data_IF_005607664039
#
_entry.id   IF_005607664039
#
_cell.length_a   1.000
_cell.length_b   1.000
_cell.length_c   1.000
_cell.angle_alpha   90.00
_cell.angle_beta   90.00
_cell.angle_gamma   90.00
#
_symmetry.space_group_name_H-M   'P 1'
#
loop_
_entity.id
_entity.type
_entity.pdbx_description
1 polymer ?
#
# COMPACT_ATOMS: atom_id res chain seq x y z
N UNK A 1 -0.45 -13.10 59.79
CA UNK A 1 -0.05 -13.05 58.75
C UNK A 1 -0.56 -13.74 57.52
N UNK A 2 -1.39 -13.57 56.97
CA UNK A 2 -2.38 -13.61 55.60
C UNK A 2 -1.41 -13.22 54.93
N UNK A 3 -0.57 -13.94 53.89
CA UNK A 3 -0.25 -13.48 52.09
C UNK A 3 -1.43 -14.07 51.59
N UNK A 4 -1.68 -12.75 50.86
CA UNK A 4 -2.85 -12.79 49.50
C UNK A 4 -2.04 -13.06 48.21
N UNK A 5 -1.54 -14.10 47.77
CA UNK A 5 -1.85 -14.18 46.27
C UNK A 5 -2.50 -13.09 45.28
N UNK A 6 -1.86 -12.73 44.54
CA UNK A 6 -2.48 -11.58 43.33
C UNK A 6 -2.22 -12.52 41.99
N UNK A 7 -3.25 -13.29 41.66
CA UNK A 7 -2.91 -14.17 40.31
C UNK A 7 -3.10 -13.04 38.75
N UNK A 8 -1.83 -12.70 38.69
CA UNK A 8 -1.96 -11.47 37.49
C UNK A 8 -2.45 -12.50 36.68
N UNK A 9 -3.64 -12.00 35.77
CA UNK A 9 -3.98 -13.03 34.41
C UNK A 9 -3.62 -12.37 33.36
N UNK A 10 -2.91 -12.06 32.65
CA UNK A 10 -2.67 -11.61 31.03
C UNK A 10 -3.68 -12.24 30.35
N UNK A 11 -4.26 -11.10 29.97
CA UNK A 11 -5.03 -10.83 28.82
C UNK A 11 -4.63 -11.00 27.89
N UNK A 12 -4.78 -11.98 26.41
CA UNK A 12 -4.70 -11.56 25.37
C UNK A 12 -4.95 -11.00 24.87
N UNK A 13 -4.89 -10.00 23.57
CA UNK A 13 -5.42 -9.13 23.29
C UNK A 13 -6.69 -9.30 22.11
N UNK A 14 -6.25 -10.59 21.67
CA UNK A 14 -7.05 -11.45 20.43
C UNK A 14 -8.72 -11.89 21.05
N UNK A 15 -8.96 -11.86 21.85
CA UNK A 15 -9.73 -13.14 22.34
C UNK A 15 -11.60 -12.17 22.41
N UNK A 16 -11.56 -11.63 21.43
CA UNK A 16 -13.46 -11.12 21.05
C UNK A 16 -13.77 -11.71 19.71
N UNK A 17 -14.40 -13.38 19.96
CA UNK A 17 -15.28 -13.51 18.99
C UNK A 17 -15.97 -12.83 18.95
N UNK A 18 -16.17 -12.24 17.40
CA UNK A 18 -17.83 -11.84 16.56
C UNK A 18 -17.70 -11.71 14.94
N UNK A 19 -18.38 -12.89 14.29
CA UNK A 19 -18.88 -13.22 13.38
C UNK A 19 -18.37 -12.48 12.59
N UNK A 20 -17.98 -13.56 10.96
CA UNK A 20 -18.43 -13.34 9.95
C UNK A 20 -20.33 -12.97 9.34
N UNK A 21 -20.55 -12.64 9.47
CA UNK A 21 -21.63 -12.21 8.70
C UNK A 21 -21.35 -10.94 7.44
N UNK A 22 -21.37 -12.00 6.18
CA UNK A 22 -21.24 -11.67 5.52
C UNK A 22 -22.74 -11.11 4.46
N UNK A 23 -22.95 -9.90 4.67
CA UNK A 23 -24.11 -8.06 4.29
C UNK A 23 -23.49 -8.10 2.78
N UNK A 24 -24.24 -8.93 2.18
CA UNK A 24 -24.24 -8.57 0.34
C UNK A 24 -24.74 -7.10 0.71
N UNK A 25 -24.02 -5.82 0.29
CA UNK A 25 -24.91 -5.00 -0.23
C UNK A 25 -24.41 -4.78 -1.05
N UNK A 26 -25.39 -4.94 -2.43
CA UNK A 26 -25.79 -4.71 -3.44
C UNK A 26 -26.01 -3.22 -3.87
N UNK A 27 -25.95 -2.51 -3.88
CA UNK A 27 -26.01 -0.93 -4.39
C UNK A 27 -25.21 -0.36 -5.59
N UNK A 28 -25.63 -0.25 -6.81
CA UNK A 28 -25.26 0.36 -7.99
C UNK A 28 -24.00 1.52 -7.60
N UNK A 29 -23.46 1.27 -8.52
CA UNK A 29 -22.84 2.85 -9.08
C UNK A 29 -22.87 2.74 -10.28
N UNK A 30 -23.70 3.38 -10.75
CA UNK A 30 -23.97 3.54 -12.07
C UNK A 30 -22.96 3.93 -13.31
N UNK A 31 -22.65 3.33 -13.92
CA UNK A 31 -21.66 3.84 -15.26
C UNK A 31 -21.75 4.88 -15.57
N UNK A 32 -20.70 5.72 -15.69
CA UNK A 32 -20.55 6.46 -16.51
C UNK A 32 -19.46 6.05 -17.84
N UNK A 33 -19.53 5.60 -18.31
CA UNK A 33 -18.63 5.14 -19.53
C UNK A 33 -18.91 6.01 -20.80
N UNK A 34 -18.21 7.02 -21.06
CA UNK A 34 -18.56 7.51 -22.48
C UNK A 34 -17.09 7.59 -22.89
N UNK A 35 -17.36 6.01 -23.86
CA UNK A 35 -16.31 5.86 -24.90
C UNK A 35 -15.25 6.91 -25.69
N UNK A 36 -14.16 6.54 -25.92
CA UNK A 36 -13.10 6.22 -27.32
C UNK A 36 -11.81 5.75 -26.93
N UNK A 37 -11.53 4.56 -27.86
CA UNK A 37 -10.65 3.55 -28.08
C UNK A 37 -9.66 3.25 -27.24
N UNK A 38 -10.17 1.49 -27.53
CA UNK A 38 -9.26 0.69 -28.21
C UNK A 38 -7.67 0.71 -27.83
N UNK A 39 -7.16 0.12 -26.63
CA UNK A 39 -5.99 -1.09 -27.14
C UNK A 39 -5.84 -2.06 -25.58
N UNK A 40 -6.24 -2.40 -25.89
CA UNK A 40 -6.03 -3.64 -24.58
C UNK A 40 -6.51 -5.24 -24.94
N UNK A 41 -5.32 -5.95 -25.32
CA UNK A 41 -5.15 -7.45 -25.56
C UNK A 41 -3.61 -7.97 -25.40
N UNK A 42 -3.13 -8.79 -24.44
CA UNK A 42 -3.88 -9.80 -23.61
C UNK A 42 -3.20 -10.43 -22.20
N UNK A 43 -3.80 -10.97 -21.78
CA UNK A 43 -3.42 -11.82 -20.21
C UNK A 43 -2.95 -12.73 -21.12
N UNK A 44 -2.08 -13.94 -21.33
CA UNK A 44 -1.74 -15.38 -21.26
C UNK A 44 -2.37 -16.13 -19.59
N UNK A 45 -3.53 -16.32 -19.48
CA UNK A 45 -3.62 -17.61 -18.82
C UNK A 45 -2.38 -18.51 -18.86
N UNK A 46 -1.93 -18.71 -17.80
CA UNK A 46 -1.19 -20.32 -16.95
C UNK A 46 -2.60 -21.15 -16.81
N UNK A 47 -3.03 -21.69 -17.74
CA UNK A 47 -4.11 -22.91 -17.62
C UNK A 47 -3.58 -23.89 -16.24
N UNK A 48 -3.95 -24.10 -15.48
CA UNK A 48 -4.15 -25.29 -14.01
C UNK A 48 -5.36 -26.14 -14.05
N UNK A 49 -4.50 -27.58 -14.73
CA UNK A 49 -4.94 -28.66 -15.03
C UNK A 49 -3.74 -30.08 -15.23
N UNK A 50 -3.74 -30.19 -13.81
CA UNK A 50 -3.62 -31.65 -13.73
C UNK A 50 -3.30 -32.25 -12.44
N UNK A 51 -4.57 -32.65 -11.72
CA UNK A 51 -4.80 -33.45 -10.58
C UNK A 51 -4.13 -35.14 -10.47
N UNK A 52 -3.74 -35.40 -10.99
CA UNK A 52 -3.64 -36.97 -11.04
C UNK A 52 -1.49 -37.54 -10.65
N UNK A 53 -1.24 -37.75 -9.64
CA UNK A 53 -0.69 -38.80 -9.20
C UNK A 53 0.16 -38.60 -8.32
N UNK A 54 -0.32 -39.15 -6.92
CA UNK A 54 0.17 -39.87 -5.83
C UNK A 54 0.22 -40.68 -5.27
N UNK A 55 0.77 -41.84 -5.94
CA UNK A 55 1.17 -43.10 -5.60
C UNK A 55 1.45 -43.30 -4.17
N UNK A 56 0.42 -43.44 -3.61
CA UNK A 56 0.01 -43.96 -1.93
C UNK A 56 0.71 -45.66 -1.40
N UNK A 57 1.81 -46.23 -2.37
CA UNK A 57 1.72 -47.66 -2.39
C UNK A 57 3.08 -47.98 -1.41
N UNK A 58 3.62 -47.03 -0.37
CA UNK A 58 5.18 -46.74 0.24
C UNK A 58 4.92 -46.38 1.26
N UNK A 59 4.45 -46.94 2.70
CA UNK A 59 4.66 -46.85 3.98
C UNK A 59 4.27 -48.51 4.35
N UNK A 60 4.93 -49.17 3.99
CA UNK A 60 4.81 -50.62 4.56
C UNK A 60 6.37 -50.85 5.34
N UNK A 61 6.90 -49.67 6.22
CA UNK A 61 8.28 -50.11 6.71
C UNK A 61 8.54 -49.27 7.61
N UNK A 62 7.62 -49.23 8.84
CA UNK A 62 7.99 -49.34 10.55
C UNK A 62 7.82 -49.81 11.25
N UNK A 63 8.23 -51.13 11.25
CA UNK A 63 8.23 -52.33 12.44
C UNK A 63 9.73 -51.97 13.13
N UNK A 64 10.29 -50.84 13.67
CA UNK A 64 11.28 -50.96 14.69
C UNK A 64 10.80 -49.78 15.41
N UNK A 65 10.47 -49.20 16.80
CA UNK A 65 10.30 -48.18 17.53
C UNK A 65 9.93 -49.12 18.60
N UNK A 66 10.86 -50.15 19.25
CA UNK A 66 10.86 -50.61 20.40
C UNK A 66 12.01 -50.80 21.25
N UNK A 67 13.08 -49.42 21.53
CA UNK A 67 13.81 -48.95 22.05
C UNK A 67 13.89 -47.57 22.42
N UNK A 68 13.40 -47.32 22.97
CA UNK A 68 13.42 -45.43 23.96
C UNK A 68 12.95 -45.67 25.34
N UNK A 69 13.36 -46.70 26.20
CA UNK A 69 13.35 -46.11 27.70
C UNK A 69 14.68 -45.58 28.02
N UNK A 70 14.79 -44.58 28.78
CA UNK A 70 15.25 -43.56 29.12
C UNK A 70 15.75 -42.33 28.33
N UNK A 71 14.89 -41.15 28.88
CA UNK A 71 14.74 -40.01 28.79
C UNK A 71 15.70 -39.56 30.05
N UNK A 72 16.95 -39.04 29.92
CA UNK A 72 16.85 -38.20 31.03
C UNK A 72 16.13 -36.80 31.35
N UNK A 73 15.35 -36.33 32.48
CA UNK A 73 14.96 -34.77 32.07
C UNK A 73 15.47 -34.13 32.21
N UNK A 74 16.92 -34.32 32.06
CA UNK A 74 18.34 -33.01 31.83
C UNK A 74 18.67 -32.74 30.04
N UNK A 75 17.86 -33.43 29.74
CA UNK A 75 18.41 -33.37 27.85
C UNK A 75 17.12 -33.26 27.47
N UNK A 76 16.43 -31.99 27.73
CA UNK A 76 15.22 -31.14 27.19
C UNK A 76 16.07 -30.32 26.41
N UNK A 77 15.78 -29.96 25.26
CA UNK A 77 16.23 -28.64 24.08
C UNK A 77 15.83 -27.86 24.63
N UNK A 78 16.46 -26.79 25.19
CA UNK A 78 16.15 -25.25 25.53
C UNK A 78 15.46 -24.71 24.72
N UNK A 79 14.49 -24.89 24.09
CA UNK A 79 13.49 -24.17 23.22
C UNK A 79 14.12 -22.72 23.09
N UNK A 80 14.79 -22.50 22.52
CA UNK A 80 14.95 -21.13 22.57
C UNK A 80 14.27 -20.26 21.59
N UNK A 81 13.29 -19.61 22.67
CA UNK A 81 11.60 -19.41 22.08
C UNK A 81 12.34 -17.53 21.76
N UNK A 82 13.45 -17.21 21.30
CA UNK A 82 14.12 -15.77 21.09
C UNK A 82 13.94 -15.35 19.52
N UNK A 83 13.12 -15.82 18.78
CA UNK A 83 12.66 -14.78 17.91
C UNK A 83 11.07 -15.11 17.55
N UNK A 84 10.45 -13.67 17.64
CA UNK A 84 9.01 -13.64 17.50
C UNK A 84 9.18 -13.70 15.59
N UNK A 85 8.43 -14.69 15.53
CA UNK A 85 7.73 -15.04 13.69
C UNK A 85 7.05 -14.28 13.55
N UNK A 86 7.85 -13.31 12.82
CA UNK A 86 6.78 -12.44 12.10
C UNK A 86 5.84 -12.53 11.15
N UNK A 87 4.81 -12.90 10.95
CA UNK A 87 4.29 -13.23 9.93
C UNK A 87 4.38 -13.10 8.49
N UNK A 88 4.14 -13.63 7.46
CA UNK A 88 4.45 -13.08 6.15
C UNK A 88 3.40 -11.64 5.73
N UNK A 89 2.32 -11.57 6.56
CA UNK A 89 1.56 -10.23 6.57
C UNK A 89 1.69 -9.16 7.17
N UNK A 90 1.92 -9.51 8.48
CA UNK A 90 2.72 -8.57 9.15
C UNK A 90 4.00 -7.69 8.48
N UNK A 91 4.86 -8.87 7.94
CA UNK A 91 6.21 -7.99 7.30
C UNK A 91 5.93 -7.55 5.93
N UNK A 92 4.64 -8.36 5.14
CA UNK A 92 3.87 -7.19 3.91
C UNK A 92 3.37 -5.92 4.70
N UNK A 93 2.93 -5.77 5.65
CA UNK A 93 2.30 -4.37 6.10
C UNK A 93 3.31 -3.32 6.34
N UNK A 94 4.40 -4.14 6.90
CA UNK A 94 5.95 -3.17 8.04
C UNK A 94 6.30 -2.74 6.41
N UNK A 95 6.85 -3.30 5.31
CA UNK A 95 7.30 -3.08 4.24
C UNK A 95 6.75 -1.62 3.77
N UNK A 96 5.64 -1.06 3.65
CA UNK A 96 4.91 -0.52 2.64
C UNK A 96 4.50 1.12 3.65
N UNK A 97 4.11 0.63 5.17
CA UNK A 97 3.86 1.83 5.84
C UNK A 97 4.56 2.25 6.78
N UNK A 98 5.01 3.43 6.57
CA UNK A 98 5.87 4.20 7.04
C UNK A 98 5.82 4.60 8.49
N UNK A 99 6.86 4.58 9.27
CA UNK A 99 6.24 4.76 10.42
C UNK A 99 6.41 6.30 11.26
N UNK A 100 7.00 6.85 10.06
CA UNK A 100 7.04 8.67 10.48
C UNK A 100 5.99 9.32 9.48
N UNK A 101 5.45 8.88 8.93
CA UNK A 101 4.14 9.16 7.57
C UNK A 101 2.75 9.11 8.85
N UNK A 102 2.41 10.18 9.42
CA UNK A 102 1.01 10.29 10.28
C UNK A 102 0.03 10.37 9.19
N UNK A 103 0.07 10.69 8.18
CA UNK A 103 -0.83 11.31 7.07
C UNK A 103 -1.48 9.65 6.54
N UNK A 104 -0.26 8.75 6.39
CA UNK A 104 -0.75 7.43 5.78
C UNK A 104 -0.99 6.55 6.86
N UNK A 105 -0.91 6.97 8.03
CA UNK A 105 -1.64 6.04 9.10
C UNK A 105 -2.98 6.34 9.68
N UNK A 106 -3.17 7.95 9.62
CA UNK A 106 -4.71 8.08 9.84
C UNK A 106 -5.38 7.75 8.29
N UNK A 107 -4.83 7.73 7.20
CA UNK A 107 -5.88 7.40 6.42
C UNK A 107 -5.52 5.80 5.92
N UNK A 108 -4.76 4.79 6.49
CA UNK A 108 -4.89 3.65 6.40
C UNK A 108 -6.13 3.02 7.35
N UNK A 109 -5.75 3.79 8.70
CA UNK A 109 -7.13 3.94 10.05
C UNK A 109 -8.24 3.96 9.08
N UNK A 110 -8.67 5.16 8.36
CA UNK A 110 -10.12 5.32 7.46
C UNK A 110 -10.58 4.38 6.90
N UNK A 111 -9.33 3.86 5.55
CA UNK A 111 -9.29 2.81 4.42
C UNK A 111 -9.92 1.78 5.31
N UNK A 112 -9.09 1.41 6.42
CA UNK A 112 -9.25 -0.07 7.31
C UNK A 112 -11.15 -0.25 7.60
N UNK A 113 -11.40 0.94 8.28
CA UNK A 113 -12.81 1.51 9.05
C UNK A 113 -13.94 1.41 7.57
N UNK A 114 -13.38 1.70 6.56
CA UNK A 114 -14.54 1.62 5.38
C UNK A 114 -14.79 -0.11 5.36
N UNK A 115 -13.31 -0.76 5.13
CA UNK A 115 -13.72 -1.77 4.29
C UNK A 115 -14.27 -3.00 5.99
N UNK A 116 -14.81 -2.48 7.01
CA UNK A 116 -15.61 -2.88 8.09
C UNK A 116 -14.07 -3.50 8.73
N UNK A 117 -13.15 -3.51 9.27
CA UNK A 117 -11.98 -3.68 9.77
C UNK A 117 -11.99 -3.22 11.18
N UNK A 118 -12.26 -3.60 12.27
CA UNK A 118 -11.66 -3.34 13.35
C UNK A 118 -10.91 -3.14 14.23
N UNK A 119 -10.38 -1.61 14.09
CA UNK A 119 -9.36 -1.82 14.87
C UNK A 119 -9.65 -1.34 16.69
N UNK A 120 -8.45 -1.43 17.11
CA UNK A 120 -8.28 -1.41 18.49
C UNK A 120 -8.05 -0.15 18.99
N UNK A 121 -8.98 0.66 19.12
CA UNK A 121 -8.50 2.22 19.24
C UNK A 121 -9.20 1.82 20.88
N UNK A 122 -8.03 1.92 21.43
CA UNK A 122 -7.58 2.61 22.61
C UNK A 122 -7.52 3.82 22.97
N UNK A 123 -8.63 4.45 24.17
CA UNK A 123 -8.67 5.68 24.27
C UNK A 123 -7.33 7.13 23.95
N UNK A 124 -5.78 6.08 24.03
CA UNK A 124 -4.72 7.08 23.63
C UNK A 124 -4.02 6.00 22.76
N UNK A 125 -4.18 5.06 22.20
CA UNK A 125 -3.37 4.63 21.21
C UNK A 125 -2.64 4.94 20.23
N UNK A 126 -1.81 5.65 19.85
CA UNK A 126 -1.48 6.16 18.63
C UNK A 126 -1.75 5.54 17.43
N UNK A 127 -1.81 6.31 16.49
CA UNK A 127 -2.13 5.62 14.71
C UNK A 127 -1.70 4.57 14.74
N UNK A 128 -0.47 4.49 14.71
CA UNK A 128 1.06 3.54 14.49
C UNK A 128 0.87 1.93 16.00
N UNK A 129 -0.25 2.51 16.91
CA UNK A 129 0.47 1.15 17.39
C UNK A 129 -1.24 0.44 17.51
N UNK A 130 -1.91 1.45 16.71
CA UNK A 130 -3.03 0.66 16.41
C UNK A 130 -3.34 -0.16 15.15
N UNK A 131 -1.74 0.56 14.38
CA UNK A 131 -1.98 -0.46 13.04
C UNK A 131 -1.09 -1.20 13.11
N UNK A 132 0.03 -1.42 14.19
CA UNK A 132 1.05 -2.87 14.72
C UNK A 132 -0.07 -3.50 15.18
N UNK A 133 -0.96 -3.64 16.54
CA UNK A 133 -1.75 -4.32 16.66
C UNK A 133 -2.72 -4.92 15.86
N UNK A 134 -3.10 -4.31 14.79
CA UNK A 134 -3.86 -4.98 13.92
C UNK A 134 -2.94 -5.68 13.23
N UNK A 135 -1.82 -5.71 13.06
CA UNK A 135 -1.07 -6.16 11.93
C UNK A 135 -0.05 -7.63 12.46
N UNK A 136 -0.28 -7.70 13.41
CA UNK A 136 0.13 -9.00 14.30
C UNK A 136 -0.95 -9.75 14.49
N UNK A 137 -2.67 -9.01 14.21
CA UNK A 137 -3.71 -10.04 14.69
C UNK A 137 -3.75 -10.55 13.51
N UNK A 138 -3.23 -10.24 11.89
CA UNK A 138 -3.25 -10.83 11.10
C UNK A 138 -3.22 -12.54 10.77
N UNK A 139 -4.37 -12.97 10.37
CA UNK A 139 -4.03 -14.30 10.33
C UNK A 139 -3.48 -14.76 8.68
N UNK A 140 -2.72 -15.73 8.08
CA UNK A 140 -2.28 -15.83 7.00
C UNK A 140 -3.75 -16.26 6.15
N UNK A 141 -4.23 -15.74 5.82
CA UNK A 141 -5.47 -16.14 4.34
C UNK A 141 -5.22 -15.08 3.31
N UNK A 142 -5.73 -16.17 2.23
CA UNK A 142 -5.63 -15.28 0.85
C UNK A 142 -6.88 -13.78 1.25
N UNK A 143 -7.64 -13.58 2.07
CA UNK A 143 -8.71 -12.39 1.72
C UNK A 143 -7.79 -11.27 2.68
N UNK A 144 -7.20 -11.41 3.68
CA UNK A 144 -6.36 -10.57 4.15
C UNK A 144 -5.04 -10.17 3.22
N UNK A 145 -3.98 -11.10 2.37
CA UNK A 145 -3.57 -10.53 1.10
C UNK A 145 -3.76 -9.57 0.81
N UNK A 146 -5.29 -9.89 0.05
CA UNK A 146 -5.68 -9.46 -0.97
C UNK A 146 -6.26 -7.89 -0.22
N UNK A 147 -6.56 -7.61 1.25
CA UNK A 147 -6.55 -6.58 1.63
C UNK A 147 -5.43 -5.70 1.66
N UNK A 148 -4.28 -6.17 2.17
CA UNK A 148 -3.37 -5.72 2.27
C UNK A 148 -2.65 -4.94 0.80
N UNK A 149 -2.69 -5.80 0.13
CA UNK A 149 -2.50 -5.49 -1.75
C UNK A 149 -3.71 -4.22 -2.22
N UNK A 150 -4.46 -4.57 -1.85
CA UNK A 150 -5.46 -2.99 -2.36
C UNK A 150 -5.19 -1.88 -1.74
N UNK A 151 -5.57 -2.16 -0.50
CA UNK A 151 -4.84 -1.38 0.86
C UNK A 151 -3.77 -0.65 0.31
N UNK A 152 -2.33 -1.05 -0.01
CA UNK A 152 -1.30 -0.88 -0.53
C UNK A 152 -1.37 0.01 -2.13
N UNK A 153 -2.19 -0.01 -2.83
CA UNK A 153 -2.80 0.12 -4.34
C UNK A 153 -3.72 1.34 -3.99
N UNK A 154 -4.64 1.40 -3.46
CA UNK A 154 -5.05 2.45 -3.46
C UNK A 154 -4.38 3.76 -2.55
N UNK A 155 -3.62 3.78 -1.36
CA UNK A 155 -2.37 4.55 -1.12
C UNK A 155 -1.70 5.11 -2.19
N UNK A 156 -1.28 4.68 -3.23
CA UNK A 156 -0.26 5.06 -4.02
C UNK A 156 -0.74 5.61 -5.04
N UNK A 157 -2.45 5.39 -4.89
CA UNK A 157 -3.11 6.09 -6.16
C UNK A 157 -3.65 7.60 -5.63
N UNK A 158 -4.17 7.79 -4.21
CA UNK A 158 -4.23 8.47 -3.71
C UNK A 158 -2.99 9.26 -3.29
N UNK A 159 -1.99 8.88 -2.83
CA UNK A 159 -0.78 9.76 -2.97
C UNK A 159 -0.24 10.22 -4.51
N UNK A 160 -0.43 9.73 -5.34
CA UNK A 160 -0.43 10.17 -7.10
C UNK A 160 -1.40 11.35 -7.04
N UNK A 161 -2.54 11.62 -6.92
CA UNK A 161 -4.17 12.38 -6.83
C UNK A 161 -3.36 13.47 -5.86
N UNK A 162 -2.69 13.55 -4.82
CA UNK A 162 -2.56 14.70 -3.80
C UNK A 162 -1.66 15.59 -4.67
N UNK A 163 -0.44 14.67 -5.24
CA UNK A 163 0.31 15.64 -5.84
C UNK A 163 -0.28 15.78 -7.04
N UNK A 164 -1.47 16.06 -7.52
CA UNK A 164 -1.99 16.80 -9.17
C UNK A 164 -2.98 18.01 -8.11
N UNK A 165 -3.35 17.88 -6.89
CA UNK A 165 -4.08 18.65 -6.48
C UNK A 165 -3.94 20.63 -6.95
N UNK A 166 -2.78 21.06 -7.22
CA UNK A 166 -2.34 22.28 -7.99
C UNK A 166 -2.13 21.99 -9.92
N UNK A 167 -2.02 21.03 -10.18
CA UNK A 167 -1.63 20.98 -11.55
C UNK A 167 -3.22 20.31 -12.25
N UNK A 168 -3.62 20.58 -12.86
CA UNK A 168 -4.21 20.89 -14.45
C UNK A 168 -3.74 20.22 -15.30
N UNK A 169 -4.29 18.93 -16.06
CA UNK A 169 -3.86 18.14 -17.15
C UNK A 169 -4.59 19.01 -18.35
N UNK A 170 -3.87 19.31 -19.48
CA UNK A 170 -4.29 19.99 -20.36
C UNK A 170 -3.69 18.79 -21.61
N UNK A 171 -4.73 18.24 -22.47
CA UNK A 171 -4.55 18.08 -24.06
C UNK A 171 -4.31 19.03 -24.71
N UNK A 172 -2.98 18.51 -25.93
CA UNK A 172 -3.24 19.99 -26.66
C UNK A 172 -2.62 18.91 -28.12
N UNK A 173 -2.61 19.59 -29.07
CA UNK A 173 -2.42 19.16 -30.40
C UNK A 173 -0.93 19.58 -31.01
N UNK A 174 0.37 19.36 -31.18
CA UNK A 174 1.27 20.26 -31.72
C UNK A 174 1.79 20.06 -32.77
N UNK A 175 2.07 20.75 -34.13
CA UNK A 175 3.01 20.22 -34.93
C UNK A 175 4.33 19.27 -34.42
N UNK A 176 4.27 18.23 -35.43
CA UNK A 176 5.16 17.21 -35.59
C UNK A 176 6.73 17.45 -34.92
N UNK A 177 6.88 18.14 -35.54
CA UNK A 177 8.08 19.54 -36.01
C UNK A 177 8.78 20.01 -34.76
N UNK A 178 7.42 20.73 -33.86
CA UNK A 178 7.61 21.13 -32.59
C UNK A 178 7.25 20.86 -31.74
N UNK A 179 6.86 19.61 -31.43
CA UNK A 179 7.39 18.47 -30.46
C UNK A 179 8.76 17.43 -30.62
N UNK A 180 9.16 17.51 -31.56
CA UNK A 180 10.33 17.15 -31.82
C UNK A 180 11.31 17.96 -31.14
N UNK A 181 11.13 19.23 -31.26
CA UNK A 181 12.29 20.43 -30.36
C UNK A 181 11.96 20.72 -29.09
N UNK A 182 10.41 20.46 -28.59
CA UNK A 182 10.50 20.39 -26.72
C UNK A 182 11.09 19.32 -26.57
N UNK A 183 11.18 17.88 -27.01
CA UNK A 183 11.74 16.44 -26.58
C UNK A 183 13.05 16.93 -26.10
N UNK A 184 13.55 17.13 -27.70
CA UNK A 184 15.39 17.57 -27.52
C UNK A 184 15.30 18.79 -26.16
N UNK A 185 14.73 19.54 -26.10
CA UNK A 185 14.61 20.88 -25.23
C UNK A 185 14.90 20.20 -23.60
N UNK A 186 13.66 19.13 -23.28
CA UNK A 186 13.39 18.50 -22.52
C UNK A 186 14.82 17.79 -22.07
N UNK A 187 14.85 16.83 -22.55
CA UNK A 187 16.43 15.53 -22.45
C UNK A 187 17.59 16.40 -22.20
N UNK A 188 17.38 17.78 -22.82
CA UNK A 188 18.80 18.36 -22.58
C UNK A 188 18.89 18.97 -21.22
N UNK A 189 17.81 19.60 -20.68
CA UNK A 189 17.85 19.95 -19.60
C UNK A 189 17.08 18.84 -18.52
N UNK A 190 16.96 17.85 -18.82
CA UNK A 190 16.75 16.49 -17.74
C UNK A 190 15.86 16.88 -17.29
N UNK A 191 14.57 17.31 -17.64
CA UNK A 191 13.29 17.56 -17.26
C UNK A 191 12.05 17.03 -18.19
N UNK A 192 10.72 16.70 -17.76
CA UNK A 192 10.10 16.28 -17.87
C UNK A 192 9.72 17.43 -19.50
N UNK A 193 8.87 16.92 -20.59
CA UNK A 193 8.02 17.73 -21.28
C UNK A 193 7.04 18.66 -20.96
N UNK A 194 6.21 18.42 -19.85
CA UNK A 194 5.04 19.13 -19.47
C UNK A 194 6.20 20.15 -18.28
N UNK A 195 7.05 20.17 -17.71
CA UNK A 195 8.51 21.11 -16.77
C UNK A 195 8.62 21.78 -17.75
N UNK A 196 9.55 21.55 -19.16
CA UNK A 196 9.71 22.33 -19.86
C UNK A 196 8.97 23.33 -20.28
N UNK A 197 7.83 22.81 -20.56
CA UNK A 197 6.69 24.23 -21.09
C UNK A 197 6.38 24.74 -19.94
N UNK A 198 5.79 24.43 -18.65
CA UNK A 198 6.12 25.03 -17.72
C UNK A 198 6.85 26.40 -17.55
N UNK A 199 8.69 25.94 -18.10
CA UNK A 199 9.50 26.83 -18.16
C UNK A 199 9.02 27.88 -18.68
N UNK A 200 9.00 26.98 -20.42
CA UNK A 200 9.05 27.97 -21.28
C UNK A 200 8.05 28.83 -21.43
N UNK A 201 6.82 28.66 -21.13
CA UNK A 201 5.70 30.09 -20.61
C UNK A 201 5.95 31.20 -19.66
N UNK A 202 6.19 30.34 -18.52
CA UNK A 202 6.96 31.61 -17.21
C UNK A 202 8.23 32.34 -18.05
N UNK A 203 9.12 31.46 -18.74
CA UNK A 203 10.39 32.67 -19.20
C UNK A 203 9.43 33.62 -20.37
N UNK A 204 8.21 33.11 -21.03
CA UNK A 204 8.12 34.03 -21.85
C UNK A 204 6.72 35.25 -21.01
N UNK A 205 6.34 35.30 -20.57
CA UNK A 205 5.83 35.95 -19.01
C UNK A 205 6.81 36.90 -19.04
N UNK A 206 7.82 36.72 -18.27
CA UNK A 206 8.81 37.44 -17.07
C UNK A 206 9.83 38.37 -18.72
N UNK A 207 9.92 38.02 -19.59
CA UNK A 207 10.38 38.64 -20.81
C UNK A 207 9.25 39.61 -20.75
N UNK A 208 7.81 39.08 -21.33
CA UNK A 208 6.89 40.34 -21.44
C UNK A 208 6.97 41.12 -20.55
N UNK A 209 6.94 41.18 -19.46
CA UNK A 209 6.83 41.93 -18.25
C UNK A 209 8.05 43.16 -18.43
N UNK A 210 8.93 42.52 -18.24
CA UNK A 210 9.81 42.53 -18.67
C UNK A 210 10.16 44.45 -19.88
N UNK A 211 9.66 44.07 -21.21
CA UNK A 211 9.43 44.92 -22.19
C UNK A 211 8.33 46.10 -22.22
N UNK A 212 7.20 45.90 -21.42
CA UNK A 212 5.98 46.66 -20.80
C UNK A 212 7.00 47.82 -20.00
N UNK A 213 7.38 47.11 -18.93
CA UNK A 213 7.67 48.29 -17.95
C UNK A 213 8.99 48.82 -18.64
N UNK A 214 9.75 48.58 -19.48
CA UNK A 214 10.41 48.95 -20.30
C UNK A 214 10.02 50.27 -20.92
N UNK A 215 9.09 50.07 -21.58
CA UNK A 215 8.37 50.86 -22.44
C UNK A 215 7.57 51.89 -21.82
N UNK A 216 7.22 51.47 -20.41
CA UNK A 216 6.31 52.90 -19.61
C UNK A 216 7.23 53.44 -19.26
N UNK A 217 8.24 52.87 -18.84
CA UNK A 217 9.37 54.12 -18.30
C UNK A 217 10.15 55.20 -19.52
N UNK A 218 10.29 54.49 -20.17
CA UNK A 218 10.67 54.94 -21.75
C UNK A 218 9.83 56.24 -21.85
N UNK A 219 8.83 56.04 -22.18
CA UNK A 219 7.11 56.98 -22.17
C UNK A 219 7.40 58.33 -20.80
N UNK A 220 7.39 58.18 -19.72
CA UNK A 220 7.53 58.74 -18.87
C UNK A 220 8.69 60.02 -18.56
N UNK A 221 9.66 59.43 -19.77
CA UNK A 221 10.88 60.13 -19.93
C UNK A 221 10.75 61.10 -20.97
N UNK A 222 9.99 61.26 -21.42
CA UNK A 222 9.72 61.86 -22.92
C UNK A 222 8.82 63.00 -22.68
N UNK A 223 7.93 63.18 -21.39
CA UNK A 223 6.95 64.09 -21.37
C UNK A 223 7.78 64.99 -19.91
#
# INVERSE_FOLDING_TARGET
MVTSHVSSHVSSPCDDTANHHIVTNQYLVQDNITLSDKNTTFITAVDLSDPSTIDLSDLSDLSDLSDLSTIDPSDLPTVDLSEPAVTKLEAMVLKWLNPRNRAQHLWTIDYLTTKGETLSKGLLSSPEDSLTEWSQCLRDTPANELLIRNMTAAWRQKRHRDRQVDKKSYSFTLDTAVKVQLDRLAERQKKTISGMLEDLITQAVLKAEKAETKRKLEKSRGN
#
